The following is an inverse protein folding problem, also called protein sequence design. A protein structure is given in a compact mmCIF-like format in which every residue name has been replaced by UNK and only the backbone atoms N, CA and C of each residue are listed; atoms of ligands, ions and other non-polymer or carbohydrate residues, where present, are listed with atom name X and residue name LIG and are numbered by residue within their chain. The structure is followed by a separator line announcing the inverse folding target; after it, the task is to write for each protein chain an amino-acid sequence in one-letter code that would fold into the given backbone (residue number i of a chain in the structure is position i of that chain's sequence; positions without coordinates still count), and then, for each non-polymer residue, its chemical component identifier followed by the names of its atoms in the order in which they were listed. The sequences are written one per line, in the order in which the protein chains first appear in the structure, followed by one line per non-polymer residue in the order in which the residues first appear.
data_IF_406964757792
#
_entry.id   IF_406964757792
#
_cell.length_a   1.000
_cell.length_b   1.000
_cell.length_c   1.000
_cell.angle_alpha   90.00
_cell.angle_beta   90.00
_cell.angle_gamma   90.00
#
_symmetry.space_group_name_H-M   'P 1'
#
loop_
_entity.id
_entity.type
_entity.pdbx_description
1 polymer ?
#
# COMPACT_ATOMS: atom_id res chain seq x y z
N UNK A 1 -9.01 16.46 4.66
CA UNK A 1 -9.66 15.56 3.37
C UNK A 1 -10.33 14.17 3.46
N UNK A 2 -11.48 14.16 2.80
CA UNK A 2 -12.10 12.88 2.87
C UNK A 2 -11.84 12.29 1.29
N UNK A 3 -11.64 11.16 1.26
CA UNK A 3 -12.20 10.26 0.17
C UNK A 3 -13.24 10.91 -1.37
N UNK A 4 -14.29 11.17 -0.76
CA UNK A 4 -14.94 12.03 -1.47
C UNK A 4 -14.89 13.50 -1.88
N UNK A 5 -13.56 13.85 -1.33
CA UNK A 5 -13.40 15.17 -2.16
C UNK A 5 -11.91 14.88 -2.90
N UNK A 6 -11.66 13.44 -3.30
CA UNK A 6 -10.48 13.25 -4.18
C UNK A 6 -11.50 12.47 -5.44
N UNK A 7 -11.74 13.07 -6.49
CA UNK A 7 -12.83 12.84 -7.76
C UNK A 7 -11.20 12.36 -8.68
N UNK A 8 -11.53 11.46 -9.56
CA UNK A 8 -10.86 10.91 -10.60
C UNK A 8 -11.82 11.15 -11.77
N UNK A 9 -11.43 11.01 -13.20
CA UNK A 9 -12.88 11.44 -14.07
C UNK A 9 -11.73 11.25 -15.40
N UNK A 10 -12.70 10.78 -16.42
CA UNK A 10 -12.13 10.67 -17.71
C UNK A 10 -12.33 12.12 -18.08
N UNK A 11 -10.75 12.88 -18.93
CA UNK A 11 -10.97 14.15 -19.79
C UNK A 11 -11.88 14.09 -21.14
N UNK A 12 -12.96 15.30 -20.92
CA UNK A 12 -13.86 14.83 -21.54
C UNK A 12 -13.26 15.12 -23.30
N UNK A 13 -13.41 14.59 -24.52
CA UNK A 13 -13.47 14.17 -26.15
C UNK A 13 -12.80 15.08 -26.36
N UNK A 14 -13.13 16.94 -26.23
CA UNK A 14 -12.39 17.76 -26.68
C UNK A 14 -10.84 17.56 -26.07
N UNK A 15 -10.73 16.92 -24.72
CA UNK A 15 -9.27 17.53 -24.21
C UNK A 15 -8.88 18.46 -23.48
N UNK A 16 -10.19 19.04 -23.14
CA UNK A 16 -9.81 20.15 -22.70
C UNK A 16 -10.25 20.06 -21.10
N UNK A 17 -8.86 20.27 -20.20
CA UNK A 17 -9.37 20.28 -18.63
C UNK A 17 -10.76 21.15 -18.00
N UNK A 18 -12.12 20.38 -18.10
CA UNK A 18 -12.66 21.51 -17.09
C UNK A 18 -12.02 22.42 -15.54
N UNK A 19 -12.74 23.56 -15.90
CA UNK A 19 -12.27 24.23 -14.93
C UNK A 19 -10.72 24.20 -14.39
N UNK A 20 -9.77 24.76 -15.27
CA UNK A 20 -8.30 24.89 -14.69
C UNK A 20 -7.70 25.31 -13.69
N UNK A 21 -8.56 25.87 -12.93
CA UNK A 21 -7.71 26.66 -11.89
C UNK A 21 -8.19 25.45 -10.94
N UNK A 22 -9.19 24.48 -10.78
CA UNK A 22 -9.38 23.62 -9.46
C UNK A 22 -9.11 22.08 -10.24
N UNK A 23 -8.70 21.58 -11.63
CA UNK A 23 -8.23 20.22 -11.61
C UNK A 23 -7.22 20.55 -12.23
N UNK A 24 -6.66 19.39 -11.72
CA UNK A 24 -5.28 19.07 -12.46
C UNK A 24 -5.11 17.75 -13.71
N UNK A 25 -4.46 17.46 -14.87
CA UNK A 25 -4.08 16.38 -15.23
C UNK A 25 -3.27 15.38 -14.37
N UNK A 26 -3.77 13.87 -14.41
CA UNK A 26 -2.91 13.15 -13.55
C UNK A 26 -1.43 13.09 -14.44
N UNK A 27 -0.94 12.99 -14.93
CA UNK A 27 0.13 13.04 -16.25
C UNK A 27 0.87 13.35 -15.12
N UNK A 28 0.24 15.25 -14.70
CA UNK A 28 1.20 16.39 -14.45
C UNK A 28 1.51 15.60 -12.37
N UNK A 29 1.28 15.06 -11.89
CA UNK A 29 0.69 15.17 -10.40
C UNK A 29 1.05 13.56 -10.01
N UNK A 30 1.35 12.24 -11.54
CA UNK A 30 1.90 11.04 -10.69
C UNK A 30 3.40 10.99 -10.20
N UNK A 31 3.66 10.50 -9.65
CA UNK A 31 5.35 10.25 -9.56
C UNK A 31 5.23 8.44 -9.65
N UNK A 32 6.15 8.07 -10.91
CA UNK A 32 6.14 6.89 -11.48
C UNK A 32 7.41 6.40 -10.97
N UNK A 33 7.17 4.97 -10.11
CA UNK A 33 7.73 3.87 -9.63
C UNK A 33 8.22 2.93 -10.48
N UNK A 34 9.34 2.12 -10.19
CA UNK A 34 9.12 0.68 -10.71
C UNK A 34 9.55 -0.74 -9.84
N UNK A 35 9.19 -1.35 -9.79
CA UNK A 35 9.44 -2.76 -8.90
C UNK A 35 9.78 -3.98 -9.81
N UNK A 36 10.40 -4.87 -9.47
CA UNK A 36 10.18 -6.18 -9.61
C UNK A 36 9.34 -6.87 -8.95
N UNK A 37 8.71 -8.13 -9.41
CA UNK A 37 7.81 -8.85 -8.49
C UNK A 37 7.51 -10.24 -9.46
N UNK A 38 7.94 -11.71 -9.04
CA UNK A 38 8.08 -12.63 -9.42
C UNK A 38 8.51 -12.65 -11.38
N UNK A 39 10.04 -12.02 -10.69
CA UNK A 39 10.62 -11.93 -12.20
C UNK A 39 10.49 -11.20 -12.87
N UNK A 40 8.82 -9.64 -13.40
CA UNK A 40 8.39 -9.16 -14.12
C UNK A 40 8.52 -7.63 -13.31
N UNK A 41 9.31 -7.04 -14.38
CA UNK A 41 9.17 -5.49 -13.64
C UNK A 41 7.62 -4.58 -14.01
N UNK A 42 7.38 -4.33 -13.16
CA UNK A 42 6.26 -3.41 -13.02
C UNK A 42 6.56 -1.67 -13.24
N UNK A 43 5.80 -1.23 -13.75
CA UNK A 43 5.59 0.38 -13.62
C UNK A 43 4.17 0.51 -13.18
N UNK A 44 4.48 0.83 -11.71
CA UNK A 44 2.97 1.72 -10.98
C UNK A 44 3.35 3.12 -10.77
N UNK A 45 2.32 4.07 -9.91
CA UNK A 45 2.14 5.71 -10.15
C UNK A 45 1.86 5.79 -8.72
N UNK A 46 1.76 6.77 -8.23
CA UNK A 46 1.28 7.40 -7.05
C UNK A 46 1.13 8.73 -6.99
N UNK A 47 0.26 9.32 -5.89
CA UNK A 47 0.06 10.76 -6.01
C UNK A 47 0.09 10.87 -4.77
N UNK A 48 1.25 11.48 -4.58
CA UNK A 48 0.92 12.04 -2.77
C UNK A 48 0.49 13.18 -2.43
N UNK A 49 -0.71 13.05 -2.19
CA UNK A 49 -1.52 13.90 -1.22
C UNK A 49 -0.79 14.98 0.31
N UNK A 50 -0.59 14.03 1.00
CA UNK A 50 0.57 14.42 2.16
C UNK A 50 1.46 13.41 2.62
N UNK A 51 2.51 13.66 3.14
CA UNK A 51 3.78 12.83 2.96
C UNK A 51 3.45 12.14 4.42
N UNK A 52 2.69 12.69 5.65
CA UNK A 52 2.54 12.33 6.79
C UNK A 52 3.22 12.84 7.56
N UNK A 53 3.07 13.11 8.92
CA UNK A 53 3.96 14.10 9.34
C UNK A 53 4.94 13.15 10.68
N UNK A 54 4.96 12.17 10.84
CA UNK A 54 6.35 11.24 11.36
C UNK A 54 7.56 11.20 10.77
N UNK A 55 8.72 10.83 11.58
CA UNK A 55 9.65 11.04 10.85
C UNK A 55 9.49 8.94 10.12
N UNK A 56 8.64 8.24 10.93
CA UNK A 56 8.79 6.83 10.77
C UNK A 56 7.88 6.72 9.31
N UNK A 57 8.25 5.53 8.63
CA UNK A 57 7.53 5.04 7.52
C UNK A 57 7.29 3.52 7.70
N UNK A 58 6.47 2.84 7.06
CA UNK A 58 6.39 1.09 7.17
C UNK A 58 7.47 0.46 6.33
N UNK A 59 8.16 -0.65 6.76
CA UNK A 59 8.59 -1.17 6.02
C UNK A 59 7.32 -2.38 4.92
N UNK A 60 8.13 -3.04 3.79
CA UNK A 60 7.21 -3.47 2.89
C UNK A 60 6.29 -4.97 3.66
N UNK A 61 6.63 -5.26 4.56
CA UNK A 61 6.46 -6.42 6.05
C UNK A 61 5.41 -6.12 6.94
N UNK A 62 5.84 -4.78 7.23
CA UNK A 62 4.92 -4.71 8.34
C UNK A 62 3.22 -4.76 8.61
N UNK A 63 2.95 -4.18 9.93
CA UNK A 63 1.41 -4.01 10.01
C UNK A 63 1.34 -2.74 9.67
N UNK A 64 0.54 -2.36 9.28
CA UNK A 64 -0.07 -1.27 9.22
C UNK A 64 -1.67 -0.84 9.44
N UNK A 65 -1.72 0.07 9.63
CA UNK A 65 -2.93 0.81 10.41
C UNK A 65 -3.65 1.64 8.99
N UNK A 66 -4.63 1.52 8.37
CA UNK A 66 -4.94 2.40 6.88
C UNK A 66 -6.82 2.34 7.14
N UNK A 67 -7.11 3.70 6.56
CA UNK A 67 -8.08 3.74 6.22
C UNK A 67 -8.20 3.84 3.92
N UNK A 68 -8.77 3.17 3.36
CA UNK A 68 -8.90 3.48 1.56
C UNK A 68 -10.29 3.05 1.13
N UNK A 69 -10.14 2.90 -0.08
CA UNK A 69 -11.17 3.23 -0.88
C UNK A 69 -10.30 2.22 -2.19
N UNK A 70 -10.68 1.50 -2.93
CA UNK A 70 -10.00 0.80 -3.98
C UNK A 70 -11.30 0.44 -5.23
N UNK A 71 -11.30 1.22 -6.49
CA UNK A 71 -12.35 1.65 -7.31
C UNK A 71 -11.40 0.94 -8.77
N UNK A 72 -12.00 0.19 -9.45
CA UNK A 72 -11.42 -0.13 -10.68
C UNK A 72 -10.94 0.85 -11.98
N UNK A 73 -10.78 0.97 -13.28
CA UNK A 73 -10.68 2.47 -13.63
C UNK A 73 -11.72 3.17 -14.09
N UNK A 74 -12.94 2.26 -13.69
CA UNK A 74 -14.11 3.32 -14.53
C UNK A 74 -15.45 3.54 -13.12
N UNK A 75 -14.38 3.71 -12.66
CA UNK A 75 -14.81 4.22 -10.94
C UNK A 75 -15.72 3.28 -10.25
N UNK A 76 -16.01 1.92 -10.84
CA UNK A 76 -16.30 1.10 -9.71
C UNK A 76 -15.37 0.61 -8.22
N UNK A 77 -16.54 1.14 -7.21
CA UNK A 77 -16.05 0.68 -5.66
C UNK A 77 -16.01 -0.64 -5.62
N UNK A 78 -14.99 -1.58 -5.48
CA UNK A 78 -14.48 -2.70 -5.08
C UNK A 78 -14.29 -2.80 -3.82
N UNK A 79 -13.55 -2.16 -3.13
CA UNK A 79 -13.45 -2.72 -1.44
C UNK A 79 -13.37 -1.28 -0.67
N UNK A 80 -13.90 -0.97 0.35
CA UNK A 80 -13.09 -0.09 1.12
C UNK A 80 -13.39 -0.39 2.48
N UNK A 81 -12.72 0.31 3.35
CA UNK A 81 -13.31 0.51 4.97
C UNK A 81 -12.85 2.51 5.49
N UNK A 82 -13.90 3.09 5.79
CA UNK A 82 -13.47 4.11 6.17
C UNK A 82 -13.42 4.95 7.45
N UNK A 83 -13.49 3.00 8.33
CA UNK A 83 -12.89 2.93 9.30
C UNK A 83 -11.64 2.59 9.58
N UNK A 84 -10.15 2.99 10.58
CA UNK A 84 -9.24 2.27 10.38
C UNK A 84 -9.30 1.19 10.61
N UNK A 85 -8.32 0.28 9.78
CA UNK A 85 -7.99 -1.44 9.97
C UNK A 85 -6.92 -1.78 9.56
N UNK A 86 -6.14 -2.80 10.40
CA UNK A 86 -4.65 -3.24 10.72
C UNK A 86 -4.82 -4.52 8.99
N UNK A 87 -4.08 -4.07 8.60
CA UNK A 87 -3.13 -4.92 7.58
C UNK A 87 -1.87 -5.33 7.96
N UNK A 88 -1.68 -6.64 7.86
CA UNK A 88 -0.31 -7.14 7.49
C UNK A 88 0.02 -7.16 6.00
N UNK A 89 1.00 -6.73 5.72
CA UNK A 89 1.12 -6.34 4.49
C UNK A 89 1.94 -7.58 3.80
N UNK A 90 2.59 -8.47 4.48
CA UNK A 90 2.73 -9.66 3.90
C UNK A 90 1.69 -10.77 2.94
N UNK A 91 0.24 -10.29 4.07
CA UNK A 91 -0.82 -10.89 3.63
C UNK A 91 -1.71 -10.06 2.74
N UNK A 92 -1.43 -9.03 1.91
CA UNK A 92 -1.68 -8.45 0.94
C UNK A 92 -1.58 -8.67 -0.30
N UNK A 93 -2.35 -7.88 -1.18
CA UNK A 93 -1.63 -7.50 -2.82
C UNK A 93 -0.08 -6.69 -2.59
N UNK A 94 0.41 -6.86 -3.60
CA UNK A 94 2.15 -7.04 -3.35
C UNK A 94 2.00 -5.04 -3.79
N UNK A 95 1.35 -4.76 -4.23
CA UNK A 95 1.04 -3.37 -4.33
C UNK A 95 1.19 -2.23 -2.99
N UNK A 96 0.45 -2.90 -2.25
CA UNK A 96 0.58 -2.46 -0.57
C UNK A 96 1.75 -1.94 0.09
N UNK A 97 2.93 -3.17 -0.07
CA UNK A 97 3.71 -3.39 0.57
C UNK A 97 4.95 -2.60 -0.17
N UNK A 98 4.63 -2.32 -1.39
CA UNK A 98 5.26 -1.14 -2.46
C UNK A 98 5.12 -0.04 -2.04
N UNK A 99 4.17 0.52 -2.18
CA UNK A 99 3.68 1.72 -1.57
C UNK A 99 3.74 2.40 -0.42
N UNK A 100 3.11 1.91 0.22
CA UNK A 100 3.19 2.81 1.58
C UNK A 100 4.10 2.90 2.13
N UNK A 101 5.79 2.35 1.92
CA UNK A 101 7.08 2.71 2.60
C UNK A 101 7.05 3.95 1.78
N UNK A 102 6.88 4.55 0.64
CA UNK A 102 6.85 5.79 0.29
C UNK A 102 6.35 6.82 0.92
N UNK A 103 4.98 6.56 2.13
CA UNK A 103 4.58 7.88 3.05
C UNK A 103 5.80 7.56 4.61
N UNK A 104 4.96 8.37 5.43
CA UNK A 104 5.19 8.36 6.72
C UNK A 104 3.52 8.22 7.41
N UNK A 105 3.94 7.76 8.51
CA UNK A 105 3.07 7.64 9.70
C UNK A 105 2.19 9.00 9.84
N UNK A 106 1.25 9.02 10.33
CA UNK A 106 0.56 10.22 11.12
C UNK A 106 1.22 10.74 12.23
N UNK A 107 1.77 12.19 12.57
CA UNK A 107 2.20 12.65 13.61
C UNK A 107 2.41 12.39 14.79
N UNK A 108 0.66 12.15 15.05
CA UNK A 108 0.62 11.67 16.35
C UNK A 108 -1.29 11.39 16.80
N UNK A 109 -1.82 10.81 17.50
CA UNK A 109 -3.24 10.51 17.77
C UNK A 109 -3.46 11.12 18.71
N UNK A 110 -4.74 10.95 18.96
CA UNK A 110 -5.57 11.39 20.47
C UNK A 110 -6.54 10.47 20.45
N UNK A 111 -6.80 9.84 21.87
CA UNK A 111 -8.04 9.43 22.18
C UNK A 111 -9.05 10.05 22.88
N UNK A 112 -9.96 10.11 22.00
CA UNK A 112 -11.16 10.99 22.45
C UNK A 112 -11.94 10.25 24.03
N UNK A 113 -12.50 11.44 24.41
CA UNK A 113 -13.71 10.69 25.63
C UNK A 113 -14.60 9.59 25.14
N UNK A 114 -15.22 9.35 23.90
CA UNK A 114 -15.82 8.89 23.65
C UNK A 114 -15.41 7.74 22.95
N UNK A 115 -14.08 7.51 23.11
CA UNK A 115 -12.90 5.95 22.52
C UNK A 115 -12.57 6.21 20.99
N UNK A 116 -13.24 6.97 20.49
CA UNK A 116 -12.55 7.43 19.10
C UNK A 116 -11.56 7.85 19.28
N UNK A 117 -10.34 7.67 17.84
CA UNK A 117 -9.52 7.85 17.76
C UNK A 117 -8.87 8.69 16.49
N UNK A 118 -8.52 10.33 17.04
CA UNK A 118 -8.25 11.03 15.96
C UNK A 118 -6.62 10.93 15.43
N UNK A 119 -6.52 11.04 14.58
CA UNK A 119 -5.15 10.91 13.96
C UNK A 119 -4.41 12.51 13.08
N UNK A 120 -3.82 13.09 13.77
CA UNK A 120 -3.06 13.99 13.07
C UNK A 120 -2.32 13.80 11.80
N UNK A 121 -2.26 14.96 11.03
CA UNK A 121 -1.39 14.51 9.86
C UNK A 121 -1.13 13.13 9.38
N UNK A 122 -1.52 12.38 8.85
CA UNK A 122 -1.55 11.36 8.17
C UNK A 122 -1.03 11.04 6.92
N UNK A 123 -0.17 10.08 6.55
CA UNK A 123 0.11 9.92 5.51
C UNK A 123 -0.98 9.74 3.94
N UNK A 124 -1.19 10.04 2.87
CA UNK A 124 -2.69 10.48 2.19
C UNK A 124 -1.80 10.24 0.76
N UNK A 125 -2.46 9.53 -0.12
CA UNK A 125 -1.98 9.29 -1.62
C UNK A 125 -2.94 8.32 -1.85
N UNK A 126 -2.96 8.46 -3.54
CA UNK A 126 -3.30 7.19 -4.26
C UNK A 126 -2.56 6.52 -4.98
N UNK A 127 -2.51 5.54 -4.99
CA UNK A 127 -1.75 4.47 -5.84
C UNK A 127 -2.51 3.86 -7.30
N UNK A 128 -1.85 3.72 -8.48
CA UNK A 128 -2.25 3.22 -9.24
C UNK A 128 -1.59 1.96 -9.92
N UNK A 129 -2.49 1.12 -9.59
CA UNK A 129 -1.63 -0.42 -9.78
C UNK A 129 -1.87 -0.89 -10.74
N UNK A 130 -0.62 -1.71 -11.62
CA UNK A 130 -0.99 -3.08 -12.47
C UNK A 130 -1.22 -4.07 -12.07
N UNK A 131 -2.29 -4.84 -13.00
CA UNK A 131 -2.91 -6.17 -12.31
C UNK A 131 -1.52 -7.08 -11.63
N UNK A 132 -0.50 -7.21 -12.43
CA UNK A 132 0.42 -7.92 -11.55
C UNK A 132 0.58 -7.24 -9.70
N UNK A 133 0.53 -6.29 -9.75
CA UNK A 133 0.98 -6.06 -8.34
C UNK A 133 -0.68 -5.96 -7.20
N UNK A 134 -1.57 -6.15 -8.11
CA UNK A 134 -2.78 -6.63 -7.52
C UNK A 134 -3.30 -7.92 -7.46
N UNK A 135 -4.23 -8.53 -8.14
CA UNK A 135 -5.22 -9.81 -8.35
C UNK A 135 -4.58 -10.56 -9.05
N UNK A 136 -3.88 -9.77 -10.13
CA UNK A 136 -3.58 -10.20 -11.56
C UNK A 136 -4.51 -11.44 -12.14
N UNK A 137 -4.06 -12.99 -12.46
CA UNK A 137 -5.22 -13.94 -12.65
C UNK A 137 -6.03 -14.44 -11.99
N UNK A 138 -6.09 -14.05 -10.85
CA UNK A 138 -7.41 -14.50 -9.92
C UNK A 138 -8.45 -13.50 -9.87
N UNK A 139 -9.63 -13.83 -9.65
CA UNK A 139 -10.85 -13.31 -9.66
C UNK A 139 -10.94 -13.07 -8.53
N UNK A 140 -11.19 -11.50 -7.59
CA UNK A 140 -11.13 -11.00 -6.16
C UNK A 140 -12.67 -10.49 -5.84
N UNK A 141 -13.75 -11.10 -5.80
CA UNK A 141 -14.83 -10.39 -5.10
C UNK A 141 -15.39 -10.06 -6.95
N UNK A 142 -15.69 -8.89 -6.96
CA UNK A 142 -16.20 -7.65 -7.96
C UNK A 142 -15.10 -7.74 -8.75
N UNK A 143 -13.73 -7.63 -8.35
CA UNK A 143 -12.81 -7.53 -9.45
C UNK A 143 -12.40 -8.43 -10.49
N UNK A 144 -12.69 -8.33 -11.62
CA UNK A 144 -12.38 -8.80 -13.06
C UNK A 144 -10.87 -9.56 -13.01
N UNK A 145 -10.56 -10.53 -13.74
CA UNK A 145 -9.05 -10.88 -14.10
C UNK A 145 -8.72 -9.49 -14.76
N UNK A 146 -7.23 -9.92 -14.61
CA UNK A 146 -6.01 -8.88 -15.02
C UNK A 146 -6.60 -7.11 -15.13
N UNK A 147 -7.41 -6.45 -13.84
CA UNK A 147 -7.34 -5.28 -13.48
C UNK A 147 -6.77 -4.89 -12.81
N UNK A 148 -6.24 -3.88 -13.89
CA UNK A 148 -5.84 -2.57 -13.70
C UNK A 148 -6.22 -1.72 -11.61
N UNK A 149 -5.55 -1.52 -10.71
CA UNK A 149 -6.58 -1.21 -9.36
C UNK A 149 -6.35 0.52 -9.07
N UNK A 150 -7.15 1.06 -8.34
CA UNK A 150 -6.85 2.75 -7.61
C UNK A 150 -7.21 1.96 -6.70
N UNK A 151 -6.58 2.94 -5.55
CA UNK A 151 -6.79 2.84 -4.16
C UNK A 151 -6.35 4.59 -3.74
N UNK A 152 -7.45 4.95 -3.05
CA UNK A 152 -7.49 6.33 -2.18
C UNK A 152 -7.23 5.33 -0.78
N UNK A 153 -5.75 5.74 0.01
CA UNK A 153 -5.69 5.83 1.16
C UNK A 153 -5.25 6.47 2.08
N UNK A 154 -5.27 6.77 3.26
CA UNK A 154 -4.64 7.03 4.51
C UNK A 154 -4.02 6.49 5.26
N UNK A 155 -2.64 6.12 5.74
CA UNK A 155 -2.06 6.04 6.62
C UNK A 155 -1.97 6.66 7.96
N UNK A 156 -2.09 5.73 8.66
CA UNK A 156 -2.19 6.41 10.50
C UNK A 156 -1.19 5.51 11.23
N UNK A 157 -0.70 4.65 10.86
CA UNK A 157 0.23 4.38 11.57
C UNK A 157 1.41 2.69 11.34
N UNK A 158 2.19 2.39 11.72
CA UNK A 158 2.58 0.74 11.19
C UNK A 158 3.52 1.02 12.56
N UNK A 159 3.78 -0.59 13.03
CA UNK A 159 4.34 -1.82 13.52
C UNK A 159 5.44 -2.42 13.02
N UNK A 160 6.06 -2.91 13.24
CA UNK A 160 7.31 -3.77 12.79
C UNK A 160 6.89 -5.26 13.34
N UNK A 161 6.35 -6.17 11.77
CA UNK A 161 6.32 -7.71 12.25
C UNK A 161 7.53 -8.37 12.39
N UNK A 162 7.31 -9.40 13.56
CA UNK A 162 8.07 -10.63 13.62
C UNK A 162 7.19 -11.52 13.65
N UNK A 163 7.08 -12.28 12.36
CA UNK A 163 6.33 -13.44 12.27
C UNK A 163 6.51 -14.77 13.20
N UNK A 164 7.75 -14.99 13.14
CA UNK A 164 7.90 -16.19 13.84
C UNK A 164 8.65 -16.07 15.67
N UNK A 165 8.56 -14.46 15.50
CA UNK A 165 9.09 -13.95 16.92
C UNK A 165 10.40 -14.54 17.34
N UNK A 166 11.35 -14.60 16.61
CA UNK A 166 12.89 -14.90 16.86
C UNK A 166 13.60 -13.41 17.15
N UNK A 167 13.04 -12.39 17.48
CA UNK A 167 13.33 -11.18 17.60
C UNK A 167 13.80 -10.28 16.45
N UNK A 168 14.29 -10.85 15.04
CA UNK A 168 14.36 -10.62 14.01
C UNK A 168 13.00 -9.76 13.03
N UNK A 169 13.15 -8.28 12.97
CA UNK A 169 12.23 -7.78 12.19
C UNK A 169 11.97 -8.50 10.71
N UNK A 170 10.76 -8.85 10.14
CA UNK A 170 10.61 -9.77 9.15
C UNK A 170 11.24 -8.73 7.79
N UNK A 171 11.30 -8.17 7.69
CA UNK A 171 11.72 -7.01 6.37
C UNK A 171 13.62 -6.79 6.40
N UNK A 172 14.23 -7.49 7.67
CA UNK A 172 15.36 -7.70 7.72
C UNK A 172 15.76 -9.27 7.49
N UNK A 173 14.88 -10.15 6.97
CA UNK A 173 14.82 -11.66 6.50
C UNK A 173 15.10 -11.77 5.38
N UNK A 174 14.53 -10.39 4.48
CA UNK A 174 14.59 -10.46 3.05
C UNK A 174 15.82 -10.30 2.71
N UNK A 175 17.04 -11.60 2.59
CA UNK A 175 18.59 -11.40 2.71
C UNK A 175 18.99 -11.26 1.26
N UNK A 176 18.31 -11.29 -0.26
CA UNK A 176 18.53 -10.54 -1.29
C UNK A 176 17.89 -9.36 -1.83
N UNK A 177 17.16 -8.63 -0.67
CA UNK A 177 16.35 -7.32 -1.26
C UNK A 177 15.51 -7.32 -1.89
N UNK A 178 14.90 -8.52 -2.56
CA UNK A 178 13.90 -8.62 -3.69
C UNK A 178 12.37 -8.51 -3.06
N UNK A 179 12.00 -7.85 -1.83
CA UNK A 179 10.83 -7.71 -0.88
C UNK A 179 9.82 -8.87 -1.49
N UNK A 180 10.24 -10.43 -1.40
CA UNK A 180 9.87 -11.86 -1.64
C UNK A 180 10.70 -12.79 -0.60
N UNK A 181 10.16 -12.28 0.70
CA UNK A 181 10.50 -13.05 1.87
C UNK A 181 9.99 -14.66 1.90
N UNK A 182 9.35 -15.05 0.59
CA UNK A 182 9.33 -16.37 0.40
C UNK A 182 10.33 -16.99 -0.01
N UNK A 183 11.67 -16.60 -1.02
CA UNK A 183 12.32 -17.54 -1.46
C UNK A 183 13.71 -17.59 -0.41
N UNK A 184 13.49 -16.62 0.84
CA UNK A 184 15.01 -16.31 1.64
C UNK A 184 14.75 -17.78 2.74
N UNK A 185 15.94 -18.33 2.58
CA UNK A 185 15.69 -19.68 2.93
C UNK A 185 17.34 -20.18 3.39
N UNK A 186 17.90 -19.72 4.50
CA UNK A 186 19.36 -19.72 5.23
C UNK A 186 20.11 -21.23 5.67
N UNK A 187 19.34 -21.99 5.79
CA UNK A 187 19.63 -23.78 6.32
C UNK A 187 18.91 -24.65 5.19
N UNK A 188 18.26 -24.09 4.09
CA UNK A 188 17.11 -25.07 2.94
C UNK A 188 16.80 -26.35 3.61
N UNK A 189 16.01 -26.21 4.47
CA UNK A 189 15.29 -26.43 5.72
C UNK A 189 13.69 -26.63 4.74
N UNK A 190 13.55 -25.64 3.99
CA UNK A 190 12.19 -25.32 3.60
C UNK A 190 11.13 -24.51 3.72
N UNK A 191 11.65 -23.90 4.72
CA UNK A 191 10.79 -22.78 5.70
C UNK A 191 11.74 -21.41 5.53
N UNK A 192 10.49 -20.36 5.04
CA UNK A 192 11.29 -18.98 4.70
C UNK A 192 12.02 -18.59 5.90
N UNK A 193 12.99 -18.08 6.03
CA UNK A 193 13.28 -17.08 7.33
C UNK A 193 12.54 -16.77 8.09
N UNK A 194 11.52 -15.74 7.62
CA UNK A 194 10.28 -15.26 8.00
C UNK A 194 9.47 -15.76 9.35
N UNK A 195 9.55 -16.91 8.39
CA UNK A 195 8.40 -18.02 9.57
C UNK A 195 9.32 -18.68 9.96
N UNK A 196 10.55 -19.35 10.55
CA UNK A 196 11.28 -20.16 11.13
C UNK A 196 12.24 -19.32 11.84
N UNK A 197 12.28 -19.38 13.04
CA UNK A 197 12.68 -18.82 14.04
C UNK A 197 13.87 -19.53 14.35
N UNK A 198 14.58 -20.53 14.09
CA UNK A 198 15.94 -21.22 13.86
C UNK A 198 16.45 -21.00 12.30
N UNK A 199 16.50 -19.83 11.72
CA UNK A 199 16.88 -19.93 10.48
C UNK A 199 18.48 -20.29 9.69
N UNK A 200 18.93 -20.58 10.88
CA UNK A 200 20.54 -21.46 10.63
C UNK A 200 20.98 -22.11 11.37
N UNK A 201 19.68 -23.09 11.68
CA UNK A 201 20.14 -24.03 12.82
C UNK A 201 21.49 -24.26 12.75
N UNK A 202 21.33 -23.03 14.18
CA UNK A 202 22.61 -23.02 15.25
C UNK A 202 22.44 -23.36 16.78
#
# INVERSE_FOLDING_TARGET
ISFSEIVIYELPENGELPNPNENSLLIDLVETHTTTYLDVEYEYYIIKINQGGSENSPNFSDKVRVSYEGVLMDDTLFDSSSIPVDFDLTSTIAGWGRVLPEYNNAENFVVNIDGTVTYNNPGIGIMFLPSGLGYFSAAAGSVPVYSNLIFKFKLYQSEFNDHDFDNVPSHLEDINEDFDLTNDDTDDDSFSNFVDSDDDND
#
